data_IF_523414783879
#
_entry.id   IF_523414783879
#
_cell.length_a   1.000
_cell.length_b   1.000
_cell.length_c   1.000
_cell.angle_alpha   90.00
_cell.angle_beta   90.00
_cell.angle_gamma   90.00
#
_symmetry.space_group_name_H-M   'P 1'
#
loop_
_entity.id
_entity.type
_entity.pdbx_description
1 polymer ?
#
# COMPACT_ATOMS: atom_id res chain seq x y z
N UNK A 1 12.48 37.52 -7.04
CA UNK A 1 12.45 36.30 -7.27
C UNK A 1 11.47 36.37 -8.34
N UNK A 2 11.49 36.19 -9.55
CA UNK A 2 10.72 35.81 -10.95
C UNK A 2 10.08 34.74 -11.20
N UNK A 3 8.72 34.01 -10.67
CA UNK A 3 8.02 32.90 -10.79
C UNK A 3 7.93 32.70 -12.34
N UNK A 4 8.79 31.90 -12.84
CA UNK A 4 8.70 31.34 -13.87
C UNK A 4 7.41 30.32 -14.23
N UNK A 5 6.30 30.90 -14.46
CA UNK A 5 5.62 29.66 -14.61
C UNK A 5 5.66 29.16 -16.13
N UNK A 6 5.89 28.72 -16.67
CA UNK A 6 5.98 27.67 -17.79
C UNK A 6 4.36 27.79 -18.42
N UNK A 7 4.51 28.37 -19.28
CA UNK A 7 3.22 28.93 -20.54
C UNK A 7 2.96 27.24 -20.89
N UNK A 8 1.46 27.10 -21.17
CA UNK A 8 0.91 25.50 -22.02
C UNK A 8 0.92 25.79 -23.27
N UNK A 9 1.62 25.13 -24.41
CA UNK A 9 1.75 24.88 -25.26
C UNK A 9 0.43 23.61 -25.53
N UNK A 10 -0.50 24.38 -26.58
CA UNK A 10 -1.19 23.27 -27.14
C UNK A 10 -2.26 24.60 -28.25
N UNK A 11 -2.71 23.94 -28.86
CA UNK A 11 -3.57 24.33 -30.00
C UNK A 11 -5.01 25.50 -29.67
N UNK A 12 -5.52 25.17 -28.22
CA UNK A 12 -6.60 25.51 -27.73
C UNK A 12 -5.59 26.08 -26.56
N UNK A 13 -4.24 25.82 -25.60
CA UNK A 13 -4.37 26.28 -24.41
C UNK A 13 -4.65 25.06 -23.53
N UNK A 14 -5.22 24.01 -24.01
CA UNK A 14 -5.80 23.19 -22.92
C UNK A 14 -4.82 21.79 -22.83
N UNK A 15 -4.31 21.25 -21.74
CA UNK A 15 -3.36 20.45 -21.82
C UNK A 15 -4.07 19.36 -22.38
N UNK A 16 -3.47 18.02 -22.45
CA UNK A 16 -3.93 16.76 -23.11
C UNK A 16 -3.31 15.44 -21.88
N UNK A 17 -3.89 14.63 -21.22
CA UNK A 17 -3.91 13.68 -20.49
C UNK A 17 -3.90 12.54 -21.44
N UNK A 18 -2.81 11.53 -21.04
CA UNK A 18 -2.99 10.15 -21.56
C UNK A 18 -3.42 9.22 -20.29
N UNK A 19 -4.38 8.59 -20.45
CA UNK A 19 -4.90 7.47 -19.27
C UNK A 19 -4.39 6.12 -19.98
N UNK A 20 -3.49 5.62 -19.28
CA UNK A 20 -2.76 4.25 -19.49
C UNK A 20 -3.22 2.78 -18.63
N UNK A 21 -4.19 3.08 -17.93
CA UNK A 21 -4.45 2.55 -16.70
C UNK A 21 -6.18 2.82 -17.11
N UNK A 22 -7.12 1.53 -17.34
CA UNK A 22 -8.64 2.14 -16.50
C UNK A 22 -8.67 2.34 -15.27
N UNK A 23 -9.39 3.69 -15.53
CA UNK A 23 -9.44 4.35 -13.73
C UNK A 23 -11.46 4.07 -13.60
N UNK A 24 -11.75 4.25 -12.49
CA UNK A 24 -13.26 5.34 -12.30
C UNK A 24 -13.74 5.88 -13.16
N UNK A 25 -14.49 6.01 -14.00
CA UNK A 25 -15.46 7.00 -14.92
C UNK A 25 -15.26 8.79 -14.83
N UNK A 26 -15.48 9.08 -13.16
CA UNK A 26 -15.53 10.52 -12.96
C UNK A 26 -13.84 11.20 -12.87
N UNK A 27 -13.20 10.16 -12.87
CA UNK A 27 -11.63 10.48 -13.45
C UNK A 27 -11.59 11.38 -14.34
N UNK A 28 -12.45 10.84 -15.88
CA UNK A 28 -11.79 11.50 -17.12
C UNK A 28 -13.23 12.54 -17.03
N UNK A 29 -14.25 11.93 -16.80
CA UNK A 29 -15.48 12.61 -16.83
C UNK A 29 -15.16 14.76 -15.66
N UNK A 30 -14.74 14.47 -14.58
CA UNK A 30 -14.62 15.97 -14.08
C UNK A 30 -12.96 16.52 -14.46
N UNK A 31 -11.99 15.64 -15.02
CA UNK A 31 -11.22 16.22 -15.90
C UNK A 31 -11.60 17.03 -17.43
N UNK A 32 -12.25 16.35 -17.84
CA UNK A 32 -13.02 17.22 -18.96
C UNK A 32 -13.77 18.03 -19.08
N UNK A 33 -14.90 18.02 -17.98
CA UNK A 33 -15.48 19.07 -17.58
C UNK A 33 -14.35 20.39 -17.51
N UNK A 34 -13.56 20.44 -16.18
CA UNK A 34 -12.64 21.19 -16.41
C UNK A 34 -11.42 21.80 -17.33
N UNK A 35 -11.46 21.11 -18.75
CA UNK A 35 -11.10 21.79 -19.90
C UNK A 35 -9.61 21.13 -20.31
N UNK A 36 -9.76 19.21 -19.79
CA UNK A 36 -8.62 18.64 -20.06
C UNK A 36 -8.90 17.99 -21.14
N UNK A 37 -8.01 17.78 -22.16
CA UNK A 37 -8.55 16.76 -22.95
C UNK A 37 -7.87 15.39 -22.63
N UNK A 38 -8.64 14.44 -22.51
CA UNK A 38 -8.52 12.84 -22.47
C UNK A 38 -8.35 12.02 -23.31
N UNK A 39 -7.55 11.66 -23.35
CA UNK A 39 -7.02 10.36 -24.48
C UNK A 39 -6.64 8.94 -23.50
N UNK A 40 -7.49 7.82 -24.02
CA UNK A 40 -7.23 6.59 -23.45
C UNK A 40 -6.50 5.55 -24.15
N UNK A 41 -5.49 5.12 -23.80
CA UNK A 41 -5.12 3.63 -23.86
C UNK A 41 -4.28 2.78 -22.86
N UNK A 42 -5.43 1.72 -23.32
CA UNK A 42 -5.33 0.58 -21.92
C UNK A 42 -4.42 -0.61 -22.94
N UNK A 43 -4.35 -0.62 -24.11
CA UNK A 43 -3.61 -1.72 -24.96
C UNK A 43 -2.15 -1.72 -25.68
N UNK A 44 -2.23 -0.43 -25.93
CA UNK A 44 -0.49 -0.58 -26.31
C UNK A 44 0.86 -1.13 -25.72
N UNK A 45 1.73 -1.45 -26.32
CA UNK A 45 2.73 -1.62 -25.03
C UNK A 45 3.47 -0.28 -24.79
N UNK A 46 4.37 -0.59 -23.44
CA UNK A 46 5.34 0.43 -23.16
C UNK A 46 5.95 1.60 -24.38
N UNK A 47 6.43 0.52 -24.95
CA UNK A 47 7.26 0.94 -26.60
C UNK A 47 6.67 1.77 -27.80
N UNK A 48 4.64 1.51 -27.62
CA UNK A 48 4.12 2.28 -28.33
C UNK A 48 4.13 3.71 -27.72
N UNK A 49 3.53 3.34 -26.37
CA UNK A 49 3.06 4.52 -25.67
C UNK A 49 4.66 5.46 -25.62
N UNK A 50 5.76 5.20 -25.75
CA UNK A 50 6.98 5.77 -25.66
C UNK A 50 7.02 6.61 -26.74
N UNK A 51 6.29 6.59 -28.05
CA UNK A 51 6.54 6.81 -29.14
C UNK A 51 5.84 8.31 -29.41
N UNK A 52 4.70 8.30 -28.60
CA UNK A 52 3.56 9.54 -28.94
C UNK A 52 3.45 10.32 -27.50
N UNK A 53 4.30 9.46 -26.35
CA UNK A 53 4.39 10.52 -24.60
C UNK A 53 4.74 12.19 -25.01
N UNK A 54 5.42 12.28 -25.96
CA UNK A 54 5.80 13.38 -26.08
C UNK A 54 4.55 14.64 -26.37
N UNK A 55 3.62 13.81 -27.03
CA UNK A 55 2.15 15.45 -27.17
C UNK A 55 1.52 15.33 -26.16
N UNK A 56 1.67 14.69 -24.94
CA UNK A 56 1.03 14.80 -23.70
C UNK A 56 1.58 15.93 -22.80
N UNK A 57 0.92 16.25 -21.84
CA UNK A 57 1.03 16.80 -20.50
C UNK A 57 1.12 16.52 -19.42
N UNK A 58 0.41 15.16 -19.20
CA UNK A 58 0.01 14.68 -18.17
C UNK A 58 -0.58 13.25 -18.69
N UNK A 59 0.25 12.43 -17.91
CA UNK A 59 -0.23 10.77 -17.79
C UNK A 59 -0.74 10.40 -16.62
N UNK A 60 -1.88 9.44 -16.50
CA UNK A 60 -2.62 9.18 -15.63
C UNK A 60 -1.97 7.61 -15.33
N UNK A 61 -1.55 6.73 -14.46
CA UNK A 61 -1.45 5.54 -14.58
C UNK A 61 -1.64 4.83 -13.26
N UNK A 62 -1.93 3.65 -12.88
CA UNK A 62 -1.75 2.81 -11.86
C UNK A 62 -0.90 1.91 -11.47
N UNK A 63 -0.65 0.62 -12.49
CA UNK A 63 0.65 -0.25 -12.46
C UNK A 63 1.49 -0.50 -13.66
N UNK A 64 0.90 -0.45 -14.61
CA UNK A 64 0.67 -0.95 -15.83
C UNK A 64 2.22 -1.39 -16.50
N UNK A 65 3.03 -0.65 -16.23
CA UNK A 65 4.44 -0.54 -16.45
C UNK A 65 5.09 0.37 -15.85
N UNK A 66 6.97 0.37 -16.03
CA UNK A 66 7.94 1.27 -15.34
C UNK A 66 7.73 2.75 -15.88
N UNK A 67 8.10 3.87 -15.05
CA UNK A 67 7.87 4.80 -15.64
C UNK A 67 9.23 4.98 -15.38
N UNK A 68 10.47 4.99 -15.95
CA UNK A 68 11.80 4.79 -15.93
C UNK A 68 12.17 6.19 -16.88
N UNK A 69 13.82 6.30 -16.28
CA UNK A 69 14.90 6.96 -16.97
C UNK A 69 14.43 6.56 -18.99
N UNK A 70 14.37 5.81 -19.46
CA UNK A 70 14.26 5.91 -20.84
C UNK A 70 12.51 6.38 -21.00
N UNK A 71 11.89 6.38 -20.40
CA UNK A 71 10.13 6.67 -20.46
C UNK A 71 10.36 7.97 -20.58
N UNK A 72 10.99 9.15 -19.00
CA UNK A 72 10.92 10.02 -19.37
C UNK A 72 11.44 10.95 -20.05
N UNK A 73 12.76 10.32 -20.81
CA UNK A 73 13.13 11.01 -21.69
C UNK A 73 12.77 11.29 -23.08
N UNK A 74 11.60 10.47 -23.46
CA UNK A 74 11.02 10.92 -24.54
C UNK A 74 9.72 11.09 -24.36
N UNK A 75 9.53 11.71 -23.09
CA UNK A 75 8.33 12.60 -22.70
C UNK A 75 8.53 14.22 -22.19
N UNK A 76 8.57 14.60 -23.57
CA UNK A 76 9.75 16.29 -23.32
C UNK A 76 8.75 17.23 -23.15
N UNK A 77 7.49 16.70 -23.03
CA UNK A 77 6.16 18.13 -22.91
C UNK A 77 5.62 17.03 -21.62
N UNK A 78 5.70 16.61 -20.88
CA UNK A 78 5.12 15.86 -19.67
C UNK A 78 5.36 16.76 -18.62
N UNK A 79 4.63 17.39 -17.88
CA UNK A 79 4.12 18.28 -16.67
C UNK A 79 4.17 17.85 -15.32
N UNK A 80 3.03 16.51 -15.36
CA UNK A 80 2.93 16.23 -14.26
C UNK A 80 2.79 14.45 -14.75
N UNK A 81 2.81 13.42 -13.64
CA UNK A 81 2.32 11.74 -13.81
C UNK A 81 1.51 11.89 -12.18
N UNK A 82 0.07 11.23 -13.04
CA UNK A 82 -0.66 11.04 -11.66
C UNK A 82 -0.77 9.94 -11.68
N UNK A 83 -0.71 9.05 -10.25
CA UNK A 83 -0.37 7.71 -10.26
C UNK A 83 -2.40 7.63 -9.02
N UNK A 84 -3.36 6.69 -10.03
CA UNK A 84 -4.44 6.61 -9.26
C UNK A 84 -3.80 5.27 -8.03
N UNK A 85 -3.35 5.53 -7.03
CA UNK A 85 -2.76 4.69 -5.74
C UNK A 85 -1.99 5.30 -4.81
N UNK A 86 -1.76 5.10 -4.07
CA UNK A 86 -0.57 5.01 -3.04
C UNK A 86 0.95 5.43 -2.85
N UNK A 87 1.36 4.42 -3.73
CA UNK A 87 2.90 3.84 -3.95
C UNK A 87 2.88 4.84 -5.20
N UNK A 88 4.60 4.99 -5.24
CA UNK A 88 5.09 5.61 -6.44
C UNK A 88 6.24 4.60 -6.93
N UNK A 89 6.64 3.25 -6.28
CA UNK A 89 7.29 2.10 -6.66
C UNK A 89 7.79 2.05 -8.31
N UNK A 90 6.55 2.09 -9.10
CA UNK A 90 6.83 2.36 -10.68
C UNK A 90 7.09 3.23 -11.57
N UNK A 91 7.75 4.93 -10.71
CA UNK A 91 8.11 5.39 -11.24
C UNK A 91 9.63 6.07 -10.67
N UNK A 92 10.73 6.22 -11.62
CA UNK A 92 11.30 7.00 -11.36
C UNK A 92 11.36 8.43 -10.80
N UNK A 93 10.86 8.45 -9.70
CA UNK A 93 10.48 9.61 -8.62
C UNK A 93 11.76 10.48 -9.05
N UNK A 94 13.20 10.46 -8.80
CA UNK A 94 14.22 11.48 -8.68
C UNK A 94 14.97 11.86 -10.08
N UNK A 95 14.54 10.85 -11.27
CA UNK A 95 14.33 11.35 -12.36
C UNK A 95 13.08 12.17 -12.89
N UNK A 96 12.25 12.21 -12.54
CA UNK A 96 11.03 12.76 -12.99
C UNK A 96 10.96 14.37 -12.07
N UNK A 97 11.54 14.79 -10.68
CA UNK A 97 11.78 15.73 -10.36
C UNK A 97 12.53 16.25 -10.69
N UNK A 98 13.97 15.81 -11.36
CA UNK A 98 14.65 16.31 -12.27
C UNK A 98 14.88 17.07 -13.56
N UNK A 99 13.66 16.79 -14.04
CA UNK A 99 12.50 17.05 -15.12
C UNK A 99 11.59 17.90 -14.78
N UNK A 100 11.33 18.62 -13.49
CA UNK A 100 10.13 19.43 -13.18
C UNK A 100 9.02 18.86 -13.33
N UNK A 101 8.98 17.37 -13.50
CA UNK A 101 7.73 16.88 -13.44
C UNK A 101 7.05 16.71 -12.49
N UNK A 102 5.53 17.12 -12.14
CA UNK A 102 5.25 17.09 -10.92
C UNK A 102 4.20 15.13 -10.54
N UNK A 103 5.06 14.43 -9.52
CA UNK A 103 4.39 13.69 -9.27
C UNK A 103 3.10 13.47 -8.20
N UNK A 104 2.14 13.07 -8.78
CA UNK A 104 0.64 13.36 -8.07
C UNK A 104 -0.05 11.63 -7.49
N UNK A 105 0.13 11.46 -6.18
CA UNK A 105 -0.73 10.26 -5.72
C UNK A 105 -1.80 10.59 -5.34
N UNK A 106 -2.66 9.49 -4.51
CA UNK A 106 -3.80 9.69 -4.11
C UNK A 106 -3.64 8.80 -2.38
N UNK A 107 -2.86 8.67 -1.66
CA UNK A 107 -2.96 8.14 -0.44
C UNK A 107 -3.88 8.11 0.27
N UNK A 108 -4.62 9.48 0.46
CA UNK A 108 -6.05 9.74 0.85
C UNK A 108 -6.72 8.79 0.72
N UNK A 109 -7.19 8.02 -0.65
CA UNK A 109 -8.18 8.07 -1.05
C UNK A 109 -8.46 6.35 -0.77
N UNK A 110 -7.47 5.50 -0.30
CA UNK A 110 -7.47 4.16 -0.06
C UNK A 110 -7.44 4.06 1.25
N UNK A 111 -7.13 4.98 2.09
CA UNK A 111 -6.25 4.89 3.28
C UNK A 111 -7.54 3.91 4.36
N UNK A 112 -9.04 4.37 3.82
CA UNK A 112 -10.36 3.78 4.95
C UNK A 112 -10.25 2.38 4.44
N UNK A 113 -10.44 1.94 3.49
CA UNK A 113 -10.43 0.32 3.12
C UNK A 113 -9.19 0.19 3.76
N UNK A 114 -7.89 0.12 3.62
CA UNK A 114 -6.52 0.02 4.31
C UNK A 114 -6.74 -0.85 5.56
N UNK A 115 -7.07 0.78 6.63
CA UNK A 115 -7.76 0.26 7.75
C UNK A 115 -8.69 -0.50 8.60
N UNK A 116 -9.72 -0.43 7.47
CA UNK A 116 -10.85 -1.94 7.91
C UNK A 116 -9.88 -3.11 7.42
N UNK A 117 -9.40 -3.46 6.56
CA UNK A 117 -8.59 -4.79 5.72
C UNK A 117 -7.76 -5.39 7.11
N UNK A 118 -6.73 -4.33 7.01
CA UNK A 118 -5.75 -4.73 8.36
C UNK A 118 -6.49 -4.90 9.52
N UNK A 119 -7.84 -4.48 10.07
CA UNK A 119 -8.71 -5.02 11.24
C UNK A 119 -8.92 -6.13 11.13
N UNK A 120 -9.91 -6.20 9.71
CA UNK A 120 -10.48 -7.62 9.32
C UNK A 120 -9.17 -9.19 9.77
N UNK A 121 -7.90 -9.08 9.14
CA UNK A 121 -6.88 -9.53 8.78
C UNK A 121 -6.56 -9.76 10.65
N UNK A 122 -6.45 -8.74 11.42
CA UNK A 122 -5.97 -8.60 12.97
C UNK A 122 -7.15 -9.65 13.44
N UNK A 123 -8.70 -9.37 13.31
CA UNK A 123 -9.54 -10.43 13.95
C UNK A 123 -10.01 -11.26 13.35
N UNK A 124 -9.68 -11.42 12.28
CA UNK A 124 -9.63 -13.28 11.70
C UNK A 124 -8.79 -14.19 12.29
N UNK A 125 -7.38 -14.05 12.65
CA UNK A 125 -6.48 -14.50 13.49
C UNK A 125 -6.37 -14.68 14.52
N UNK A 126 -7.03 -13.84 15.58
CA UNK A 126 -7.31 -13.77 16.75
C UNK A 126 -8.45 -14.50 17.08
N UNK A 127 -9.49 -14.83 16.23
CA UNK A 127 -10.96 -15.72 16.91
C UNK A 127 -10.73 -17.16 15.57
N UNK A 128 -9.22 -17.64 14.95
CA UNK A 128 -9.31 -18.69 14.20
C UNK A 128 -9.65 -18.21 12.76
N UNK A 129 -10.86 -17.41 12.08
CA UNK A 129 -12.23 -17.30 11.54
C UNK A 129 -12.11 -18.26 10.06
N UNK A 130 -10.28 -18.20 9.93
CA UNK A 130 -10.32 -18.67 8.32
C UNK A 130 -10.27 -20.24 8.27
N UNK A 131 -9.58 -20.81 9.93
CA UNK A 131 -9.14 -22.31 10.08
C UNK A 131 -10.29 -22.86 10.32
N UNK A 132 -11.14 -22.15 11.15
CA UNK A 132 -12.48 -22.63 11.72
C UNK A 132 -13.46 -22.87 10.61
N UNK A 133 -13.65 -22.33 9.49
CA UNK A 133 -14.33 -21.98 8.43
C UNK A 133 -14.23 -22.88 7.72
N UNK A 134 -12.96 -23.25 7.08
CA UNK A 134 -12.36 -24.11 6.08
C UNK A 134 -12.10 -25.61 6.94
N UNK A 135 -12.28 -25.89 8.39
CA UNK A 135 -12.51 -27.02 9.02
C UNK A 135 -14.07 -27.60 9.21
N UNK A 136 -15.26 -26.58 9.28
CA UNK A 136 -16.44 -26.66 8.60
C UNK A 136 -17.00 -27.17 7.54
N UNK A 137 -16.17 -26.45 6.30
CA UNK A 137 -16.30 -26.72 5.06
C UNK A 137 -16.44 -28.33 4.53
N UNK A 138 -14.95 -28.45 5.63
CA UNK A 138 -14.40 -29.92 5.31
C UNK A 138 -15.08 -30.94 6.06
N UNK A 139 -16.27 -30.49 6.98
CA UNK A 139 -17.17 -31.85 7.95
C UNK A 139 -16.38 -31.73 9.46
N UNK A 140 -15.27 -31.31 9.69
CA UNK A 140 -14.65 -30.74 10.89
C UNK A 140 -15.94 -30.22 11.80
N UNK A 141 -15.72 -30.90 12.82
CA UNK A 141 -16.25 -29.25 14.34
C UNK A 141 -15.53 -29.67 15.55
N UNK A 142 -14.26 -28.71 15.16
CA UNK A 142 -13.40 -28.66 16.22
C UNK A 142 -13.43 -27.04 17.06
N UNK A 143 -14.52 -27.57 18.43
CA UNK A 143 -14.57 -25.88 19.05
C UNK A 143 -13.02 -25.77 19.79
N UNK A 144 -12.52 -26.62 20.40
CA UNK A 144 -11.19 -26.47 21.23
C UNK A 144 -10.12 -25.85 20.71
N UNK A 145 -10.03 -26.17 19.66
CA UNK A 145 -8.81 -25.95 18.65
C UNK A 145 -8.59 -24.75 17.85
N UNK A 146 -9.91 -23.94 18.16
CA UNK A 146 -10.58 -22.83 17.72
C UNK A 146 -10.63 -22.41 18.63
N UNK A 147 -10.11 -22.31 19.66
CA UNK A 147 -10.26 -20.92 20.88
C UNK A 147 -9.68 -19.85 20.46
N UNK A 148 -10.28 -18.78 20.25
CA UNK A 148 -9.62 -17.83 20.19
C UNK A 148 -9.06 -16.77 21.36
N UNK A 149 -8.80 -15.45 21.01
CA UNK A 149 -7.93 -14.37 21.93
C UNK A 149 -8.89 -13.34 21.67
N UNK A 150 -9.27 -12.47 22.55
CA UNK A 150 -9.76 -11.21 22.08
C UNK A 150 -8.65 -9.77 22.19
N UNK A 151 -9.07 -8.64 21.86
CA UNK A 151 -8.06 -8.25 21.73
C UNK A 151 -8.32 -6.91 22.90
N UNK A 152 -8.95 -7.20 24.00
CA UNK A 152 -9.02 -6.43 24.68
C UNK A 152 -7.90 -6.08 25.84
N UNK A 153 -7.71 -5.35 26.31
CA UNK A 153 -5.96 -5.35 26.94
C UNK A 153 -5.10 -4.92 26.34
N UNK A 154 -4.79 -5.53 24.54
CA UNK A 154 -3.60 -5.65 24.28
C UNK A 154 -3.39 -4.50 23.83
N UNK A 155 -1.85 -4.41 23.64
CA UNK A 155 -1.04 -3.02 23.10
C UNK A 155 -0.87 -3.71 21.60
N UNK A 156 -1.49 -2.56 20.81
CA UNK A 156 -0.86 -2.93 19.53
C UNK A 156 -0.13 -2.00 19.07
N UNK A 157 1.01 -2.04 18.30
CA UNK A 157 2.45 -1.37 17.76
C UNK A 157 1.78 -1.10 16.61
N UNK A 158 2.15 0.10 15.95
CA UNK A 158 1.95 0.77 14.53
C UNK A 158 3.56 1.38 14.11
N UNK A 159 4.10 0.61 12.97
CA UNK A 159 5.14 1.49 12.53
C UNK A 159 4.66 2.19 10.90
N UNK A 160 4.86 3.28 11.41
CA UNK A 160 4.22 4.15 9.94
C UNK A 160 3.38 4.63 10.49
N UNK A 161 2.80 6.02 10.83
CA UNK A 161 1.88 6.86 11.68
C UNK A 161 1.44 8.00 10.64
N UNK A 162 1.40 7.43 9.12
CA UNK A 162 1.08 8.45 8.40
C UNK A 162 -0.77 8.22 7.42
N UNK A 163 -1.08 8.15 6.65
CA UNK A 163 -2.33 8.13 6.00
C UNK A 163 -2.88 6.28 6.53
N UNK A 164 -2.13 5.48 6.38
CA UNK A 164 -2.68 4.17 6.86
C UNK A 164 -2.56 3.69 8.17
N UNK A 165 -1.63 4.07 8.57
CA UNK A 165 -1.63 3.69 9.90
C UNK A 165 -2.12 4.41 10.95
N UNK A 166 -2.55 5.84 10.72
CA UNK A 166 -3.89 6.60 11.20
C UNK A 166 -5.05 6.06 11.30
N UNK A 167 -5.89 5.58 9.86
CA UNK A 167 -6.52 5.33 9.28
C UNK A 167 -7.13 3.60 10.22
N UNK A 168 -5.95 2.47 10.16
CA UNK A 168 -6.03 1.75 11.23
C UNK A 168 -6.06 2.50 12.74
N UNK A 169 -4.98 2.51 13.03
CA UNK A 169 -5.62 3.69 14.75
C UNK A 169 -6.65 3.93 15.01
N UNK A 170 -7.54 4.48 14.17
CA UNK A 170 -9.41 5.19 14.04
C UNK A 170 -9.69 4.07 14.09
N UNK A 171 -9.97 2.92 13.34
CA UNK A 171 -10.57 1.72 13.37
C UNK A 171 -10.36 0.93 14.98
N UNK A 172 -9.54 1.48 15.62
CA UNK A 172 -9.36 0.21 16.55
C UNK A 172 -9.93 1.30 17.93
N UNK A 173 -10.66 2.63 17.77
CA UNK A 173 -11.19 2.70 18.99
C UNK A 173 -12.66 2.67 19.96
N UNK A 174 -13.58 1.18 18.88
CA UNK A 174 -13.92 0.61 19.45
C UNK A 174 -13.87 -0.58 20.72
N UNK A 175 -12.49 -0.46 20.97
CA UNK A 175 -11.34 -1.81 21.52
C UNK A 175 -11.25 -1.13 22.53
N UNK A 176 -10.59 -1.80 23.75
CA UNK A 176 -10.08 -1.11 24.49
C UNK A 176 -8.80 -2.15 24.73
N UNK A 177 -8.07 -1.15 23.65
CA UNK A 177 -6.53 -1.80 22.95
C UNK A 177 -5.45 -0.16 23.68
N UNK A 178 -4.56 -0.63 23.55
CA UNK A 178 -2.81 0.64 23.94
C UNK A 178 -2.81 0.45 22.56
N UNK A 179 -2.90 1.42 21.77
CA UNK A 179 -2.37 1.82 20.54
C UNK A 179 -1.25 2.84 20.67
N UNK A 180 0.05 1.85 20.44
CA UNK A 180 1.53 2.53 20.17
C UNK A 180 1.70 3.00 18.66
N UNK A 181 2.61 4.27 18.07
CA UNK A 181 3.18 4.09 16.97
C UNK A 181 4.16 4.86 17.22
N UNK A 182 5.09 3.99 16.03
CA UNK A 182 6.68 4.25 15.85
C UNK A 182 6.55 5.03 14.53
N UNK A 183 7.30 5.98 14.39
CA UNK A 183 7.82 6.68 12.62
C UNK A 183 9.08 7.32 12.83
N UNK A 184 9.33 7.56 11.92
CA UNK A 184 10.84 8.25 11.54
C UNK A 184 9.98 9.86 11.62
N UNK A 185 9.35 10.28 11.55
CA UNK A 185 8.90 11.85 11.72
C UNK A 185 8.34 12.21 13.10
N UNK A 186 9.17 13.18 13.80
CA UNK A 186 8.09 13.39 14.61
C UNK A 186 7.04 14.06 15.14
N UNK A 187 6.54 13.82 16.36
CA UNK A 187 5.46 14.41 16.71
C UNK A 187 4.41 14.41 15.65
N UNK A 188 3.83 12.75 15.47
CA UNK A 188 3.11 11.96 13.88
C UNK A 188 1.77 11.76 15.45
N UNK A 189 2.00 11.30 16.54
CA UNK A 189 0.81 10.48 17.47
C UNK A 189 -0.29 11.74 17.69
N UNK A 190 -1.54 11.39 18.08
CA UNK A 190 -2.59 11.82 18.04
C UNK A 190 -3.56 10.89 18.97
N UNK A 191 -4.84 11.62 19.34
CA UNK A 191 -5.92 10.84 20.10
C UNK A 191 -6.30 9.54 20.27
N UNK A 192 -5.84 9.11 18.89
CA UNK A 192 -5.45 7.12 18.77
C UNK A 192 -4.52 6.69 18.93
N UNK A 193 -2.96 6.79 18.55
CA UNK A 193 -2.24 6.71 18.82
C UNK A 193 -0.91 7.14 19.41
N UNK A 194 -0.26 6.80 20.91
CA UNK A 194 0.75 7.49 21.59
C UNK A 194 2.46 7.16 20.55
N UNK A 195 2.57 8.06 20.31
CA UNK A 195 4.35 7.95 19.71
C UNK A 195 5.43 7.82 20.90
N UNK A 196 6.03 6.59 20.49
CA UNK A 196 6.72 5.98 21.17
C UNK A 196 8.25 5.93 20.58
N UNK A 197 9.70 5.45 21.14
CA UNK A 197 10.56 4.96 20.42
C UNK A 197 10.20 3.52 19.84
N UNK A 198 11.26 2.84 18.62
CA UNK A 198 10.69 1.80 18.59
C UNK A 198 10.91 0.60 19.54
N UNK A 199 12.25 0.83 20.57
CA UNK A 199 12.14 -0.14 21.58
C UNK A 199 11.40 -0.34 22.58
N UNK A 200 10.51 0.71 23.13
CA UNK A 200 9.40 0.72 23.68
C UNK A 200 8.47 -0.16 23.14
N UNK A 201 8.03 0.65 21.58
CA UNK A 201 7.37 -0.37 21.20
C UNK A 201 7.92 -1.96 20.93
N UNK A 202 8.30 -2.51 20.80
CA UNK A 202 9.33 -3.64 20.84
C UNK A 202 9.04 -4.29 22.46
N UNK A 203 8.91 -3.46 23.26
CA UNK A 203 9.01 -4.00 24.80
C UNK A 203 7.40 -4.35 24.99
N UNK A 204 6.77 -3.30 24.40
CA UNK A 204 4.97 -3.31 24.70
C UNK A 204 4.15 -4.35 23.86
N UNK A 205 4.21 -4.83 22.30
CA UNK A 205 3.00 -4.87 21.51
C UNK A 205 3.01 -6.30 21.82
N UNK A 206 1.84 -6.56 21.87
CA UNK A 206 1.54 -7.48 21.42
C UNK A 206 0.76 -7.80 19.85
N UNK A 207 0.90 -7.05 19.09
CA UNK A 207 0.45 -6.99 17.78
C UNK A 207 1.55 -5.50 17.01
N UNK A 208 2.28 -6.40 15.85
CA UNK A 208 2.88 -5.51 15.18
C UNK A 208 1.87 -4.95 13.73
N UNK A 209 1.88 -4.12 13.32
CA UNK A 209 1.20 -3.90 12.17
C UNK A 209 2.01 -2.71 11.35
N UNK A 210 2.63 -3.17 10.09
CA UNK A 210 3.04 -2.13 8.70
C UNK A 210 2.75 -1.46 8.55
N UNK A 211 3.07 0.07 8.36
CA UNK A 211 2.16 0.84 7.42
C UNK A 211 3.20 1.85 6.55
N UNK A 212 4.67 1.26 6.14
CA UNK A 212 5.54 2.18 5.79
C UNK A 212 5.80 1.94 4.15
N UNK A 213 6.17 2.71 3.64
CA UNK A 213 6.94 2.45 1.98
C UNK A 213 7.74 1.53 1.94
N UNK A 214 7.85 1.26 1.26
CA UNK A 214 9.67 0.31 0.44
C UNK A 214 10.35 1.30 -0.29
N UNK A 215 11.44 1.61 0.98
CA UNK A 215 12.57 2.36 0.51
C UNK A 215 13.82 1.35 0.71
N UNK A 216 15.40 1.92 0.58
CA UNK A 216 16.43 1.76 0.86
C UNK A 216 16.50 1.14 2.49
N UNK A 217 15.61 1.91 3.16
CA UNK A 217 16.12 2.15 4.96
C UNK A 217 14.67 1.03 5.08
N UNK A 218 13.68 0.36 4.28
CA UNK A 218 13.10 -0.21 5.02
C UNK A 218 13.09 -1.33 4.38
N UNK A 219 13.81 -1.75 3.21
CA UNK A 219 14.09 -3.03 2.52
C UNK A 219 14.44 -3.97 3.61
N UNK A 220 14.01 -5.36 3.63
CA UNK A 220 14.31 -6.26 4.80
C UNK A 220 14.40 -5.74 6.18
N UNK A 221 13.81 -4.60 6.64
CA UNK A 221 13.50 -4.03 8.16
C UNK A 221 13.09 -5.29 8.63
N UNK A 222 12.16 -6.03 8.64
CA UNK A 222 11.34 -7.07 9.60
C UNK A 222 12.69 -8.42 9.00
N UNK A 223 13.51 -8.46 9.79
CA UNK A 223 14.42 -9.74 9.81
C UNK A 223 14.90 -10.53 11.13
N UNK A 224 15.34 -11.25 11.24
CA UNK A 224 15.71 -12.17 12.48
C UNK A 224 15.51 -11.10 13.52
N UNK A 225 16.79 -9.62 13.40
CA UNK A 225 16.92 -9.29 14.29
C UNK A 225 16.27 -8.34 14.99
N UNK A 226 15.70 -8.08 14.13
CA UNK A 226 13.96 -7.25 14.35
C UNK A 226 13.39 -7.69 14.99
N UNK A 227 12.77 -9.13 14.39
CA UNK A 227 11.91 -9.79 15.46
C UNK A 227 12.22 -10.16 16.98
N UNK A 228 13.45 -10.43 17.12
CA UNK A 228 13.89 -11.03 18.15
C UNK A 228 13.69 -10.05 19.39
N UNK A 229 14.20 -8.82 18.84
CA UNK A 229 14.04 -7.57 19.71
C UNK A 229 12.92 -7.58 20.68
N UNK A 230 11.74 -7.93 20.01
CA UNK A 230 10.35 -7.95 20.81
C UNK A 230 10.79 -8.81 22.04
N UNK A 231 9.94 -8.30 23.65
CA UNK A 231 10.40 -9.07 24.54
C UNK A 231 9.16 -10.08 24.75
N UNK A 232 7.87 -10.02 24.18
CA UNK A 232 7.07 -11.10 24.21
C UNK A 232 6.46 -11.87 22.44
N UNK A 233 6.00 -12.55 22.16
CA UNK A 233 5.60 -13.10 21.14
C UNK A 233 4.53 -12.20 20.97
N UNK A 234 4.38 -12.40 19.83
CA UNK A 234 3.65 -11.06 19.32
C UNK A 234 2.35 -11.37 17.33
N UNK A 235 1.53 -10.70 17.65
CA UNK A 235 0.73 -11.44 16.02
C UNK A 235 1.24 -10.46 15.03
N UNK A 236 1.59 -10.53 13.90
CA UNK A 236 1.78 -9.49 12.73
C UNK A 236 1.33 -9.53 11.52
N UNK A 237 1.55 -7.74 11.28
CA UNK A 237 0.22 -7.79 10.01
C UNK A 237 0.86 -6.78 9.12
N UNK A 238 0.92 -7.43 8.03
CA UNK A 238 1.51 -6.44 6.72
C UNK A 238 0.60 -6.16 5.53
N UNK A 239 0.03 -4.93 5.52
CA UNK A 239 -0.52 -4.91 4.56
C UNK A 239 0.05 -3.51 3.63
N UNK A 240 1.37 -3.76 3.71
CA UNK A 240 2.58 -1.96 3.83
C UNK A 240 3.23 -2.73 2.40
N UNK A 241 4.15 -3.40 2.20
CA UNK A 241 4.92 -3.68 1.18
C UNK A 241 5.79 -5.32 1.60
N UNK A 242 5.52 -6.01 0.58
CA UNK A 242 6.48 -7.81 0.96
C UNK A 242 7.94 -7.19 1.18
N UNK A 243 8.14 -6.32 0.76
CA UNK A 243 9.88 -6.16 0.71
C UNK A 243 10.08 -5.91 1.83
N UNK A 244 9.38 -5.43 2.88
CA UNK A 244 9.59 -5.06 4.03
C UNK A 244 10.53 -6.28 4.87
N UNK A 245 9.75 -7.14 4.22
CA UNK A 245 9.87 -8.41 5.70
C UNK A 245 10.54 -9.66 4.91
N UNK A 246 11.57 -10.27 5.38
CA UNK A 246 12.70 -11.08 5.44
C UNK A 246 11.77 -12.44 5.57
N UNK A 247 11.04 -13.28 4.12
CA UNK A 247 10.02 -14.44 4.36
C UNK A 247 10.28 -15.43 4.98
N UNK A 248 12.01 -15.46 5.04
CA UNK A 248 12.37 -17.09 5.56
C UNK A 248 12.52 -16.72 7.05
N UNK A 249 12.79 -15.42 7.58
CA UNK A 249 13.28 -15.05 9.31
C UNK A 249 11.61 -14.96 9.62
N UNK A 250 10.67 -14.79 9.01
CA UNK A 250 9.46 -14.57 9.15
C UNK A 250 8.36 -15.95 9.75
N UNK A 251 8.84 -17.15 8.59
CA UNK A 251 8.45 -18.62 8.36
C UNK A 251 9.43 -19.34 9.93
N UNK A 252 10.74 -18.58 10.19
CA UNK A 252 11.45 -19.27 11.72
C UNK A 252 10.75 -18.70 12.84
N UNK A 253 10.33 -17.38 12.63
CA UNK A 253 9.60 -17.02 13.98
C UNK A 253 8.27 -17.12 14.09
N UNK A 254 7.45 -18.11 13.28
CA UNK A 254 6.02 -18.86 13.42
C UNK A 254 6.05 -20.00 13.71
N UNK A 255 7.39 -20.53 13.39
CA UNK A 255 7.70 -22.14 14.06
C UNK A 255 8.13 -21.97 14.89
N UNK A 256 8.80 -21.36 15.60
CA UNK A 256 9.52 -21.01 17.31
C UNK A 256 8.44 -20.53 17.78
N UNK A 257 7.10 -19.76 17.59
CA UNK A 257 5.86 -19.37 18.26
C UNK A 257 6.37 -17.93 18.55
N UNK A 258 7.74 -17.64 18.17
CA UNK A 258 7.78 -15.95 18.47
C UNK A 258 6.79 -14.92 17.76
N UNK A 259 6.27 -15.40 16.67
CA UNK A 259 5.17 -14.24 15.93
C UNK A 259 4.22 -16.07 16.36
N UNK A 260 2.71 -15.31 16.64
CA UNK A 260 1.74 -16.22 16.99
C UNK A 260 0.88 -16.55 15.97
N UNK A 261 0.95 -15.60 14.66
CA UNK A 261 -0.01 -15.58 13.57
C UNK A 261 0.14 -14.81 12.71
N UNK A 262 0.14 -14.76 11.63
CA UNK A 262 0.38 -13.65 11.00
C UNK A 262 -0.69 -13.47 9.48
N UNK A 263 -0.73 -12.01 9.60
CA UNK A 263 -1.89 -11.36 8.39
C UNK A 263 -1.23 -10.69 7.24
N UNK A 264 -1.20 -11.25 6.06
CA UNK A 264 -0.29 -10.52 4.57
C UNK A 264 -1.58 -10.16 3.46
N UNK A 265 -1.06 -8.88 3.49
CA UNK A 265 -1.81 -9.00 2.12
C UNK A 265 -0.50 -8.41 0.77
N UNK A 266 0.83 -8.06 1.37
CA UNK A 266 1.62 -8.27 0.87
C UNK A 266 2.74 -9.71 0.80
N UNK A 267 3.63 -9.53 0.00
CA UNK A 267 4.97 -10.94 -0.05
C UNK A 267 5.91 -10.26 -0.75
N UNK A 268 6.51 -10.74 -0.24
CA UNK A 268 8.38 -10.43 -0.51
C UNK A 268 8.13 -10.61 -2.17
N UNK A 269 7.83 -11.97 -2.71
CA UNK A 269 7.73 -12.86 -4.08
C UNK A 269 6.87 -11.95 -5.07
N UNK A 270 5.90 -10.82 -4.50
CA UNK A 270 4.73 -10.20 -5.13
C UNK A 270 5.77 -8.79 -6.26
N UNK A 271 5.55 -9.48 -7.56
CA UNK A 271 5.64 -8.37 -8.50
C UNK A 271 4.59 -7.00 -8.69
N UNK A 272 5.47 -6.30 -9.15
CA UNK A 272 4.85 -4.80 -9.51
C UNK A 272 3.33 -4.82 -10.51
N UNK A 273 3.55 -6.18 -11.27
CA UNK A 273 2.13 -5.90 -12.11
C UNK A 273 0.95 -6.70 -10.99
N UNK A 274 0.90 -6.94 -10.01
CA UNK A 274 0.05 -7.69 -9.49
C UNK A 274 -0.81 -9.09 -10.42
N UNK A 275 0.75 -9.48 -10.96
CA UNK A 275 0.68 -11.18 -12.00
C UNK A 275 0.40 -12.37 -11.10
N UNK A 276 -0.17 -13.46 -11.32
CA UNK A 276 0.11 -14.86 -10.93
C UNK A 276 1.52 -15.13 -10.29
N UNK A 277 2.03 -15.67 -9.42
CA UNK A 277 2.87 -15.86 -9.02
C UNK A 277 2.82 -17.13 -10.26
N UNK A 278 3.85 -17.47 -11.19
CA UNK A 278 3.84 -18.53 -11.59
C UNK A 278 5.50 -18.43 -11.21
N UNK A 279 5.70 -20.44 -11.57
CA UNK A 279 7.21 -20.99 -11.33
C UNK A 279 7.12 -21.51 -9.82
N UNK A 280 8.71 -22.01 -10.02
CA UNK A 280 9.00 -22.52 -8.25
C UNK A 280 9.04 -21.38 -7.33
N UNK A 281 7.28 -21.95 -6.55
CA UNK A 281 7.67 -20.69 -5.09
C UNK A 281 8.75 -21.18 -4.51
N UNK A 282 9.52 -20.07 -3.96
CA UNK A 282 10.82 -20.55 -2.70
C UNK A 282 9.80 -21.22 -1.44
N UNK A 283 10.64 -22.10 -0.66
CA UNK A 283 9.85 -23.34 0.68
C UNK A 283 9.71 -21.68 1.20
N UNK A 284 10.12 -20.98 1.92
CA UNK A 284 9.17 -20.09 2.90
C UNK A 284 7.78 -19.79 2.98
N UNK A 285 7.27 -19.36 1.29
CA UNK A 285 6.65 -18.95 0.76
C UNK A 285 5.38 -20.15 0.58
N UNK A 286 5.98 -20.99 0.32
CA UNK A 286 5.06 -22.70 0.58
C UNK A 286 4.40 -22.84 1.53
N UNK A 287 5.79 -22.82 2.75
CA UNK A 287 5.21 -22.72 4.28
C UNK A 287 3.76 -21.70 4.87
N UNK A 288 3.97 -20.63 4.25
CA UNK A 288 2.81 -19.57 4.74
C UNK A 288 1.89 -20.02 3.54
N UNK A 289 1.80 -20.46 2.48
CA UNK A 289 0.61 -20.76 1.91
C UNK A 289 -0.37 -22.55 2.29
N UNK A 290 0.41 -22.96 3.06
CA UNK A 290 0.04 -24.22 4.08
C UNK A 290 -0.29 -24.11 5.93
N UNK A 291 0.32 -22.96 6.20
CA UNK A 291 -0.03 -22.52 7.75
C UNK A 291 -1.35 -21.91 8.44
N UNK A 292 -1.69 -22.79 8.56
CA UNK A 292 -3.05 -22.41 9.77
C UNK A 292 -3.19 -20.93 10.52
N UNK A 293 -1.54 -20.50 10.30
CA UNK A 293 -1.57 -19.64 11.31
C UNK A 293 -1.29 -18.16 10.25
N UNK A 294 -1.09 -18.39 9.07
CA UNK A 294 -1.28 -17.39 8.49
C UNK A 294 -2.55 -17.22 6.80
N UNK A 295 -2.74 -15.62 7.04
CA UNK A 295 -4.19 -15.17 6.68
C UNK A 295 -3.15 -14.43 5.50
N UNK A 296 -3.51 -14.99 3.98
CA UNK A 296 -3.25 -14.73 2.61
C UNK A 296 -4.30 -13.49 2.02
N UNK A 297 -4.18 -12.70 1.59
CA UNK A 297 -4.63 -11.72 0.59
C UNK A 297 -3.73 -11.46 -0.52
N UNK A 298 -4.43 -11.19 -2.22
CA UNK A 298 -3.56 -10.85 -3.03
C UNK A 298 -3.69 -9.02 -2.87
N UNK A 299 -3.17 -8.65 -2.08
CA UNK A 299 -2.95 -7.39 -1.99
C UNK A 299 -4.02 -6.18 -2.52
N UNK A 300 -4.98 -7.03 -1.67
CA UNK A 300 -6.53 -6.39 -1.93
C UNK A 300 -7.23 -5.28 -0.84
N UNK A 301 -5.96 -4.98 0.23
CA UNK A 301 -6.50 -3.96 1.02
C UNK A 301 -6.69 -2.59 1.14
N UNK A 302 -6.40 -2.01 -0.14
CA UNK A 302 -6.66 -0.80 -0.51
C UNK A 302 -7.69 -0.78 -1.86
N UNK A 303 -8.40 -2.05 -2.16
CA UNK A 303 -9.24 -2.28 -3.50
C UNK A 303 -11.15 -2.10 -2.80
N UNK A 304 -11.53 -1.81 -2.74
CA UNK A 304 -12.85 -1.53 -2.66
C UNK A 304 -13.48 -0.87 -3.58
N UNK A 305 -14.57 -0.88 -4.11
CA UNK A 305 -15.94 0.24 -5.01
C UNK A 305 -15.17 1.59 -4.35
N UNK A 306 -15.69 1.76 -3.19
CA UNK A 306 -15.51 3.29 -2.53
C UNK A 306 -14.05 3.66 -2.51
N UNK A 307 -12.88 3.09 -2.66
CA UNK A 307 -11.64 3.96 -2.33
C UNK A 307 -11.10 3.42 -4.22
N UNK A 308 -12.09 2.98 -4.94
CA UNK A 308 -11.58 2.69 -6.19
C UNK A 308 -12.08 4.40 -7.24
N UNK A 309 -13.61 4.49 -6.51
CA UNK A 309 -14.22 6.65 -7.08
C UNK A 309 -12.75 7.64 -5.60
N UNK A 310 -12.66 7.30 -4.48
CA UNK A 310 -11.89 8.00 -3.60
C UNK A 310 -10.81 8.50 -4.66
N UNK A 311 -9.84 7.38 -4.95
CA UNK A 311 -8.78 7.31 -5.65
C UNK A 311 -8.78 8.40 -6.77
N UNK A 312 -9.67 8.26 -7.72
CA UNK A 312 -10.10 8.79 -8.62
C UNK A 312 -10.37 10.61 -8.27
N UNK A 313 -11.21 11.03 -7.10
CA UNK A 313 -11.73 12.34 -7.14
C UNK A 313 -10.19 12.94 -6.51
N UNK A 314 -9.63 11.88 -5.34
CA UNK A 314 -8.08 12.91 -4.78
C UNK A 314 -7.44 13.51 -5.95
N UNK A 315 -7.10 12.11 -7.35
CA UNK A 315 -6.33 12.67 -8.26
C UNK A 315 -7.05 13.90 -8.94
N UNK A 316 -8.30 13.70 -9.32
CA UNK A 316 -8.98 14.95 -9.84
C UNK A 316 -8.74 16.30 -8.83
N UNK A 317 -8.70 16.55 -7.73
CA UNK A 317 -8.95 17.47 -7.22
C UNK A 317 -7.08 17.89 -7.11
N UNK A 318 -6.46 17.06 -6.88
CA UNK A 318 -5.00 17.75 -6.76
C UNK A 318 -4.61 17.49 -8.32
N UNK A 319 -4.31 17.55 -9.74
CA UNK A 319 -5.02 17.85 -11.22
C UNK A 319 -5.69 19.19 -11.23
N UNK A 320 -6.79 19.53 -10.58
CA UNK A 320 -6.88 20.89 -10.77
C UNK A 320 -6.43 21.81 -9.84
N UNK A 321 -6.08 21.50 -8.50
CA UNK A 321 -5.37 22.36 -7.76
C UNK A 321 -3.99 23.10 -8.40
N UNK A 322 -3.62 22.25 -9.33
CA UNK A 322 -1.91 22.33 -9.61
C UNK A 322 -2.74 23.52 -10.91
N UNK A 323 -3.56 22.89 -12.05
CA UNK A 323 -3.53 23.29 -12.99
C UNK A 323 -4.69 24.08 -13.87
N UNK A 324 -5.65 24.28 -12.98
CA UNK A 324 -6.85 25.43 -12.86
C UNK A 324 -6.78 26.41 -11.93
#
# INVERSE_FOLDING_TARGET
>A
MTSNNPQPITDNGQLKILHIDSNHPLLKEQLQESGFINHEDFTSSKADVEKKIHEYQGIVIRSRFKIDKAFLDKATNLKFIARVGAGLESIDCEYAASKNIALIAAPEGNRNAVGEHTLALLLSLFNNINKASNEVKSGQWNRESNRGHELDGKTIGIIGYGNMGKSFAKKLRGFEVTVLCHDILENVGDQNAKQVSLEELQQKADVLSLHIPWTPETNNMVNQDFINAFQKPFWFINTARGKNVVTADLVSAIESGKILGAGLDVNEYEKLSFETLTGDMPEPYRYLLNSNKVILTPHIAGWTFESHQCLAQVIVDKIKALYC
#
